data_IF_130762931011
#
_entry.id   IF_130762931011
#
_cell.length_a   1.000
_cell.length_b   1.000
_cell.length_c   1.000
_cell.angle_alpha   90.00
_cell.angle_beta   90.00
_cell.angle_gamma   90.00
#
_symmetry.space_group_name_H-M   'P 1'
#
loop_
_entity.id
_entity.type
_entity.pdbx_description
1 polymer ?
#
# COMPACT_ATOMS: atom_id res chain seq x y z
N UNK A 1 -24.70 -8.89 -7.32
CA UNK A 1 -23.75 -7.96 -6.79
C UNK A 1 -22.25 -7.71 -6.89
N UNK A 2 -22.24 -6.34 -6.69
CA UNK A 2 -20.71 -5.91 -7.17
C UNK A 2 -19.88 -5.80 -6.13
N UNK A 3 -18.66 -6.44 -5.74
CA UNK A 3 -17.57 -6.46 -5.42
C UNK A 3 -16.23 -5.33 -5.56
N UNK A 4 -16.19 -4.35 -5.36
CA UNK A 4 -15.50 -3.51 -5.56
C UNK A 4 -13.44 -3.98 -4.39
N UNK A 5 -12.85 -4.57 -4.97
CA UNK A 5 -11.34 -4.64 -4.46
C UNK A 5 -10.40 -4.08 -4.82
N UNK A 6 -9.78 -3.50 -3.85
CA UNK A 6 -8.59 -2.10 -4.01
C UNK A 6 -7.95 -3.00 -3.44
N UNK A 7 -6.07 -2.75 -4.01
CA UNK A 7 -5.30 -3.55 -3.73
C UNK A 7 -4.33 -2.47 -3.20
N UNK A 8 -3.18 -2.83 -2.23
CA UNK A 8 -2.67 -2.23 -1.68
C UNK A 8 -0.86 -1.77 -2.69
N UNK A 9 0.29 -0.96 -1.99
CA UNK A 9 1.55 -1.08 -1.99
C UNK A 9 1.90 -2.56 -1.57
N UNK A 10 3.00 -2.32 -2.81
CA UNK A 10 3.84 -2.42 -3.80
C UNK A 10 2.87 -2.98 -5.08
N UNK A 11 1.67 -3.89 -4.58
CA UNK A 11 0.98 -4.88 -5.70
C UNK A 11 0.38 -4.24 -6.56
N UNK A 12 -0.69 -5.02 -6.94
CA UNK A 12 -1.42 -4.73 -8.15
C UNK A 12 -2.98 -5.73 -7.92
N UNK A 13 -3.44 -5.86 -9.45
CA UNK A 13 -4.93 -6.45 -8.94
C UNK A 13 -5.01 -8.22 -8.65
N UNK A 14 -4.02 -8.75 -9.11
CA UNK A 14 -3.41 -9.97 -9.35
C UNK A 14 -3.29 -10.59 -8.06
N UNK A 15 -3.14 -9.26 -6.59
CA UNK A 15 -2.85 -10.04 -5.25
C UNK A 15 -4.43 -10.79 -5.23
N UNK A 16 -5.84 -10.28 -5.81
CA UNK A 16 -6.78 -10.86 -5.76
C UNK A 16 -6.98 -12.40 -6.68
N UNK A 17 -5.59 -12.50 -7.26
CA UNK A 17 -6.37 -13.77 -8.35
C UNK A 17 -6.69 -14.74 -7.74
N UNK A 18 -6.24 -15.31 -6.13
CA UNK A 18 -6.80 -16.43 -5.99
C UNK A 18 -8.25 -16.32 -5.63
N UNK A 19 -8.76 -15.37 -4.98
CA UNK A 19 -9.86 -14.94 -4.46
C UNK A 19 -10.89 -14.69 -5.59
N UNK A 20 -10.84 -14.06 -6.61
CA UNK A 20 -11.76 -13.94 -7.96
C UNK A 20 -12.51 -15.37 -7.98
N UNK A 21 -11.89 -16.39 -8.59
CA UNK A 21 -12.81 -17.98 -8.77
C UNK A 21 -13.57 -18.38 -7.79
N UNK A 22 -13.29 -18.05 -6.76
CA UNK A 22 -14.59 -18.44 -5.35
C UNK A 22 -15.50 -17.20 -5.31
N UNK A 23 -14.98 -16.20 -5.44
CA UNK A 23 -16.68 -14.94 -5.24
C UNK A 23 -17.38 -14.95 -6.58
N UNK A 24 -16.58 -15.04 -7.65
CA UNK A 24 -17.51 -15.17 -9.24
C UNK A 24 -18.28 -16.96 -9.31
N UNK A 25 -17.42 -17.70 -8.66
CA UNK A 25 -18.60 -19.22 -8.60
C UNK A 25 -19.40 -19.04 -7.57
N UNK A 26 -19.61 -18.03 -6.40
CA UNK A 26 -21.09 -17.25 -5.84
C UNK A 26 -21.45 -16.61 -6.26
N UNK A 27 -21.30 -15.67 -7.70
CA UNK A 27 -22.07 -15.05 -8.32
C UNK A 27 -21.76 -13.88 -8.28
N UNK A 28 -20.81 -13.32 -7.82
CA UNK A 28 -20.37 -11.69 -7.09
C UNK A 28 -19.61 -11.67 -8.38
N UNK A 29 -19.70 -10.02 -9.11
CA UNK A 29 -19.29 -9.56 -10.16
C UNK A 29 -18.08 -9.16 -9.46
N UNK A 30 -16.92 -9.32 -9.63
CA UNK A 30 -15.32 -8.78 -8.67
C UNK A 30 -15.35 -7.51 -9.77
N UNK A 31 -14.63 -6.24 -9.23
CA UNK A 31 -14.36 -5.15 -9.85
C UNK A 31 -12.91 -5.13 -9.14
N UNK A 32 -11.60 -5.11 -9.88
CA UNK A 32 -10.09 -4.77 -9.16
C UNK A 32 -9.62 -4.47 -10.03
N UNK A 33 -9.77 -2.58 -10.16
CA UNK A 33 -8.97 -1.49 -10.86
C UNK A 33 -7.51 -1.85 -10.05
N UNK A 34 -6.62 -1.94 -10.64
CA UNK A 34 -5.39 -1.40 -10.64
C UNK A 34 -5.21 0.38 -10.33
N UNK A 35 -4.62 0.76 -8.96
CA UNK A 35 -4.46 2.08 -8.92
C UNK A 35 -3.25 2.65 -9.88
N UNK A 36 -3.71 3.77 -10.15
CA UNK A 36 -3.00 4.96 -11.21
C UNK A 36 -1.44 4.49 -10.59
N UNK A 37 -0.73 4.21 -11.42
CA UNK A 37 1.25 3.61 -10.86
C UNK A 37 1.37 2.56 -11.09
N UNK A 38 0.25 1.50 -10.63
CA UNK A 38 0.64 0.00 -10.08
C UNK A 38 -0.21 -0.91 -11.40
N UNK A 39 0.21 -2.18 -11.90
CA UNK A 39 -0.56 -2.94 -12.51
C UNK A 39 -0.55 -2.59 -14.33
N UNK A 40 -1.70 -2.66 -14.49
CA UNK A 40 -1.90 -2.32 -15.65
C UNK A 40 -2.42 -0.71 -16.04
N UNK A 41 -2.69 -0.12 -15.24
CA UNK A 41 -2.96 1.59 -15.10
C UNK A 41 -1.85 1.81 -15.97
N UNK A 42 -2.04 3.58 -15.98
CA UNK A 42 -0.67 4.02 -16.30
C UNK A 42 -0.04 4.62 -15.27
N UNK A 43 1.06 4.61 -15.24
CA UNK A 43 2.08 5.01 -14.79
C UNK A 43 2.93 6.53 -15.04
N UNK A 44 2.33 7.79 -14.40
CA UNK A 44 2.86 8.73 -14.21
C UNK A 44 4.35 8.83 -14.15
N UNK A 45 5.47 9.48 -14.82
CA UNK A 45 6.64 9.62 -15.14
C UNK A 45 7.66 9.53 -13.61
N UNK A 46 6.59 10.50 -13.06
CA UNK A 46 7.14 11.91 -11.78
C UNK A 46 6.67 11.30 -10.90
N UNK A 47 7.87 11.06 -9.43
CA UNK A 47 7.16 10.44 -8.03
C UNK A 47 6.07 11.80 -7.55
N UNK A 48 6.65 12.92 -8.04
CA UNK A 48 5.91 14.14 -7.83
C UNK A 48 4.40 14.42 -8.35
N UNK A 49 3.79 13.83 -9.18
CA UNK A 49 2.32 13.33 -9.40
C UNK A 49 1.66 12.39 -8.62
N UNK A 50 2.30 12.23 -7.64
CA UNK A 50 1.83 10.99 -6.86
C UNK A 50 1.51 11.54 -5.60
N UNK A 51 -0.16 11.68 -4.89
CA UNK A 51 -0.06 12.29 -3.54
C UNK A 51 -1.03 11.53 -2.88
N UNK A 52 -1.55 11.48 -1.93
CA UNK A 52 -2.92 10.61 -1.16
C UNK A 52 -4.30 11.18 -2.11
N UNK A 53 -4.12 12.58 -2.20
CA UNK A 53 -5.33 13.01 -2.70
C UNK A 53 -5.50 12.73 -3.94
N UNK A 54 -4.45 12.97 -5.06
CA UNK A 54 -4.22 12.76 -6.51
C UNK A 54 -4.78 11.33 -6.76
N UNK A 55 -4.57 10.15 -5.84
CA UNK A 55 -5.10 8.63 -5.69
C UNK A 55 -6.53 8.79 -5.56
N UNK A 56 -7.22 9.76 -4.56
CA UNK A 56 -8.32 9.45 -4.42
C UNK A 56 -9.03 10.26 -5.31
N UNK A 57 -8.52 11.04 -6.07
CA UNK A 57 -9.56 12.08 -7.36
C UNK A 57 -9.83 10.93 -8.56
N UNK A 58 -8.41 10.52 -8.69
CA UNK A 58 -8.36 9.41 -9.70
C UNK A 58 -9.74 8.44 -9.94
N UNK A 59 -9.15 7.82 -8.83
CA UNK A 59 -10.50 6.77 -8.39
C UNK A 59 -11.53 6.52 -8.10
N UNK A 60 -12.09 8.36 -7.89
CA UNK A 60 -13.44 8.85 -7.99
C UNK A 60 -13.82 9.01 -9.28
N UNK A 61 -12.60 9.68 -10.18
CA UNK A 61 -13.52 9.89 -11.45
C UNK A 61 -13.17 8.97 -11.96
N UNK A 62 -12.60 7.54 -11.82
CA UNK A 62 -13.12 6.61 -12.58
C UNK A 62 -14.28 6.06 -11.72
N UNK A 63 -14.53 5.96 -10.95
CA UNK A 63 -15.64 5.32 -10.21
C UNK A 63 -16.88 6.19 -11.08
N UNK A 64 -16.71 7.56 -11.10
CA UNK A 64 -18.01 7.89 -11.93
C UNK A 64 -17.86 8.02 -13.48
N UNK A 65 -16.94 7.87 -13.85
CA UNK A 65 -16.84 7.26 -15.27
C UNK A 65 -17.41 5.35 -15.70
N UNK A 66 -17.59 5.12 -14.62
CA UNK A 66 -18.57 3.69 -14.75
C UNK A 66 -19.84 3.55 -13.80
N UNK A 67 -20.81 3.39 -13.99
CA UNK A 67 -21.98 3.33 -13.36
C UNK A 67 -22.40 2.19 -12.54
N UNK A 68 -21.55 2.32 -11.34
CA UNK A 68 -21.58 1.39 -10.47
C UNK A 68 -22.05 1.50 -9.49
N UNK A 69 -23.54 0.70 -8.99
CA UNK A 69 -23.83 1.16 -7.52
C UNK A 69 -24.10 -0.39 -6.71
N UNK A 70 -24.83 -0.22 -5.72
CA UNK A 70 -25.07 -1.31 -4.42
C UNK A 70 -23.55 -2.02 -4.65
N UNK A 71 -22.49 -1.21 -4.17
CA UNK A 71 -20.93 -1.82 -4.19
C UNK A 71 -21.04 -2.53 -2.96
N UNK A 72 -20.26 -3.80 -2.95
CA UNK A 72 -19.37 -3.85 -1.50
C UNK A 72 -17.97 -3.72 -1.55
N UNK A 73 -17.27 -2.63 -0.77
CA UNK A 73 -15.88 -1.86 -1.22
C UNK A 73 -15.23 -3.07 -0.59
N UNK A 74 -14.29 -3.78 -0.70
CA UNK A 74 -12.97 -4.27 0.14
C UNK A 74 -11.52 -3.92 -0.24
N UNK A 75 -11.16 -3.22 0.33
CA UNK A 75 -9.79 -2.47 0.80
C UNK A 75 -8.77 -3.06 1.45
N UNK A 76 -7.72 -3.20 1.16
CA UNK A 76 -6.23 -3.80 1.74
C UNK A 76 -5.10 -2.57 1.63
N UNK A 77 -4.50 -2.23 2.60
CA UNK A 77 -3.28 -1.71 2.63
C UNK A 77 -3.75 -0.25 1.87
N UNK A 78 -3.01 0.57 0.99
CA UNK A 78 -3.41 1.86 -0.13
C UNK A 78 -4.78 1.92 -0.61
N UNK A 79 -4.79 0.40 -0.86
CA UNK A 79 -6.56 0.60 -1.54
C UNK A 79 -7.66 0.69 -0.15
N UNK A 80 -7.57 0.44 0.75
CA UNK A 80 -7.92 0.58 2.17
C UNK A 80 -8.53 2.09 2.56
N UNK A 81 -7.19 2.69 2.34
CA UNK A 81 -6.87 3.79 2.53
C UNK A 81 -7.12 4.93 1.64
N UNK A 82 -7.25 4.60 0.51
CA UNK A 82 -8.10 5.66 -0.33
C UNK A 82 -9.35 5.26 -1.07
N UNK A 83 -9.47 3.60 -0.66
CA UNK A 83 -11.01 3.75 -0.90
C UNK A 83 -11.99 3.92 -0.22
N UNK A 84 -11.39 3.86 1.53
CA UNK A 84 -12.85 4.57 2.49
C UNK A 84 -12.79 5.94 2.47
N UNK A 85 -11.75 6.89 1.16
CA UNK A 85 -12.09 8.45 1.35
C UNK A 85 -12.83 8.26 -0.02
N UNK A 86 -12.65 7.46 -0.69
CA UNK A 86 -13.88 7.42 -1.88
C UNK A 86 -15.25 6.99 -1.42
N UNK A 87 -15.15 5.84 -0.22
CA UNK A 87 -16.78 5.65 -0.13
C UNK A 87 -17.25 6.53 0.42
N UNK A 88 -16.29 7.51 1.72
CA UNK A 88 -16.79 9.05 2.21
C UNK A 88 -17.41 10.19 1.07
N UNK A 89 -16.56 9.48 -0.25
CA UNK A 89 -16.94 10.91 -0.75
C UNK A 89 -18.29 10.73 -1.93
N UNK A 90 -18.36 9.20 -2.18
CA UNK A 90 -19.85 8.73 -2.90
C UNK A 90 -20.28 7.75 -2.27
N UNK A 91 -21.15 7.79 -1.06
CA UNK A 91 -21.84 6.91 0.08
C UNK A 91 -22.81 6.12 -0.78
N UNK A 92 -23.58 6.75 -1.59
CA UNK A 92 -24.78 6.40 -1.97
C UNK A 92 -24.31 5.14 -2.74
N UNK A 93 -23.09 4.99 -3.52
CA UNK A 93 -22.70 3.68 -4.31
C UNK A 93 -22.55 2.51 -3.65
N UNK A 94 -22.36 2.83 -2.71
CA UNK A 94 -21.93 1.49 -1.40
C UNK A 94 -22.74 1.05 -0.49
N UNK A 95 -23.25 -0.17 -0.62
CA UNK A 95 -24.06 -0.89 0.28
C UNK A 95 -23.05 -1.72 1.28
N UNK A 96 -22.36 -1.87 1.74
CA UNK A 96 -21.17 -2.26 2.55
C UNK A 96 -19.78 -1.72 2.29
N UNK A 97 -19.03 -2.07 3.16
CA UNK A 97 -17.77 -2.10 3.79
C UNK A 97 -17.07 -3.12 4.02
N UNK A 98 -16.07 -3.43 3.44
CA UNK A 98 -14.79 -4.35 4.36
C UNK A 98 -13.08 -3.79 4.25
N UNK A 99 -12.73 -4.00 4.92
CA UNK A 99 -11.32 -3.47 4.80
C UNK A 99 -10.41 -5.00 5.78
N UNK A 100 -9.21 -4.83 5.08
CA UNK A 100 -8.04 -5.83 5.39
C UNK A 100 -6.84 -4.94 5.70
N UNK A 101 -6.16 -5.00 7.19
CA UNK A 101 -5.14 -4.70 7.37
C UNK A 101 -4.62 -3.29 6.94
N UNK A 102 -6.21 -2.23 7.15
CA UNK A 102 -5.81 -0.88 6.83
C UNK A 102 -6.60 0.06 7.21
N UNK A 103 -7.18 1.28 7.41
CA UNK A 103 -7.81 2.06 8.24
C UNK A 103 -7.57 3.54 7.51
N UNK A 104 -8.07 4.71 8.39
CA UNK A 104 -7.89 5.86 8.29
C UNK A 104 -6.80 6.69 9.37
N UNK A 105 -5.61 6.38 9.24
CA UNK A 105 -4.42 7.18 9.97
C UNK A 105 -4.90 8.37 9.93
N UNK A 106 -4.84 8.84 11.64
CA UNK A 106 -5.14 10.35 12.19
C UNK A 106 -4.22 10.86 12.83
N UNK A 107 -3.69 11.27 12.90
CA UNK A 107 -2.58 11.67 13.85
C UNK A 107 -1.97 13.10 14.23
N UNK A 108 -3.30 13.97 14.80
CA UNK A 108 -3.14 15.25 14.59
C UNK A 108 -2.36 15.93 15.93
N UNK A 109 -1.92 15.29 16.79
CA UNK A 109 -1.30 15.53 17.86
C UNK A 109 0.29 15.15 18.11
N UNK A 110 0.99 14.73 16.61
CA UNK A 110 2.04 15.20 16.61
C UNK A 110 3.24 15.88 17.62
N UNK A 111 4.18 15.65 18.28
CA UNK A 111 5.01 16.69 18.30
C UNK A 111 5.92 16.93 17.92
N UNK A 112 6.32 18.56 17.44
CA UNK A 112 7.33 18.90 16.73
C UNK A 112 8.61 18.41 16.83
N UNK A 113 9.16 17.97 17.77
CA UNK A 113 10.13 17.09 17.94
C UNK A 113 10.22 15.67 16.74
N UNK A 114 8.79 15.19 16.86
CA UNK A 114 8.95 13.61 16.33
C UNK A 114 8.48 14.53 14.54
N UNK A 115 8.04 15.11 14.26
CA UNK A 115 8.23 15.46 12.69
C UNK A 115 9.23 16.15 11.93
N UNK A 116 9.94 16.84 13.24
CA UNK A 116 11.39 17.30 12.59
C UNK A 116 12.60 15.90 12.62
N UNK A 117 12.18 15.17 13.51
CA UNK A 117 13.24 13.85 13.52
C UNK A 117 13.01 13.26 12.32
N UNK A 118 11.52 12.89 11.97
CA UNK A 118 10.97 12.13 10.69
C UNK A 118 11.54 12.86 9.33
N UNK A 119 11.08 14.04 9.62
CA UNK A 119 12.25 15.09 7.73
C UNK A 119 13.76 14.90 8.25
N UNK A 120 14.01 15.42 9.41
CA UNK A 120 15.78 15.17 9.23
C UNK A 120 16.12 13.35 8.47
N UNK A 121 15.36 12.55 9.02
CA UNK A 121 15.64 11.35 8.94
C UNK A 121 15.21 11.07 7.28
N UNK A 122 14.56 11.46 7.02
CA UNK A 122 13.92 11.56 5.21
C UNK A 122 14.86 12.12 4.55
N UNK A 123 15.39 13.05 5.02
CA UNK A 123 16.51 13.80 4.42
C UNK A 123 17.35 13.02 4.28
N UNK A 124 17.94 12.63 5.21
CA UNK A 124 19.50 11.74 5.40
C UNK A 124 20.23 11.79 4.17
N UNK A 125 20.88 11.22 4.53
CA UNK A 125 22.31 10.50 3.04
C UNK A 125 22.05 9.12 3.85
N UNK A 126 21.58 8.45 4.54
CA UNK A 126 21.46 6.73 5.27
C UNK A 126 21.12 6.44 4.04
N UNK A 127 21.92 5.29 3.56
CA UNK A 127 21.44 4.42 2.28
C UNK A 127 20.62 3.16 3.03
N UNK A 128 19.79 3.02 2.92
CA UNK A 128 18.64 1.35 3.08
C UNK A 128 19.36 0.42 2.27
N UNK A 129 19.09 -0.94 2.77
CA UNK A 129 18.79 -1.52 1.58
C UNK A 129 18.22 -2.88 2.57
N UNK A 130 17.55 -4.00 1.52
CA UNK A 130 16.58 -4.58 2.27
C UNK A 130 17.03 -5.53 3.69
N UNK A 131 18.12 -5.79 3.38
CA UNK A 131 18.64 -6.66 5.08
C UNK A 131 18.66 -5.50 5.87
N UNK A 132 19.41 -4.35 5.70
CA UNK A 132 19.29 -3.29 6.90
C UNK A 132 18.02 -2.68 7.51
N UNK A 133 16.75 -2.70 6.17
CA UNK A 133 15.64 -2.59 6.60
C UNK A 133 15.09 -3.88 7.64
N UNK A 134 15.04 -5.01 7.35
CA UNK A 134 14.83 -5.72 7.69
C UNK A 134 15.14 -6.44 9.24
N UNK A 135 16.20 -5.81 9.31
CA UNK A 135 17.37 -5.99 10.92
C UNK A 135 16.83 -4.40 12.04
N UNK A 136 16.84 -3.51 11.15
CA UNK A 136 15.84 -2.05 11.92
C UNK A 136 14.23 -2.38 12.29
N UNK A 137 13.53 -3.51 11.52
CA UNK A 137 12.03 -3.05 11.62
C UNK A 137 12.02 -4.65 12.88
N UNK A 138 12.98 -5.84 13.13
CA UNK A 138 13.19 -6.27 13.87
C UNK A 138 13.51 -6.06 15.23
N UNK A 139 14.61 -4.93 15.27
CA UNK A 139 14.96 -4.60 16.73
C UNK A 139 14.04 -3.33 16.94
N UNK A 140 13.15 -3.03 16.47
CA UNK A 140 11.80 -2.06 16.93
C UNK A 140 11.02 -2.65 17.45
N UNK A 141 10.59 -3.98 17.15
CA UNK A 141 10.05 -5.16 17.93
C UNK A 141 10.54 -4.95 19.52
N UNK A 142 11.53 -4.71 19.38
CA UNK A 142 11.70 -4.91 21.23
C UNK A 142 10.56 -4.14 21.92
N UNK A 143 10.01 -3.58 21.36
CA UNK A 143 8.72 -2.55 22.68
C UNK A 143 9.25 -1.00 22.80
N UNK A 144 10.38 -0.53 22.55
CA UNK A 144 10.89 0.61 22.80
C UNK A 144 10.86 1.30 21.67
N UNK A 145 10.50 1.47 20.74
CA UNK A 145 10.35 2.51 19.52
C UNK A 145 8.64 2.46 18.82
N UNK A 146 8.22 4.36 18.96
CA UNK A 146 7.54 4.50 18.21
C UNK A 146 7.04 3.98 16.92
N UNK A 147 5.98 2.86 16.84
CA UNK A 147 5.66 1.98 15.31
C UNK A 147 5.90 3.29 14.34
N UNK A 148 5.49 4.60 14.15
CA UNK A 148 5.61 5.59 12.97
C UNK A 148 6.69 5.72 12.81
N UNK A 149 8.03 5.55 13.53
CA UNK A 149 9.67 5.41 13.42
C UNK A 149 9.80 4.15 12.29
N UNK A 150 9.47 2.74 12.61
CA UNK A 150 9.38 1.76 11.92
C UNK A 150 9.09 2.20 10.40
N UNK A 151 7.98 2.73 10.13
CA UNK A 151 7.07 2.93 8.78
C UNK A 151 7.98 4.34 8.12
N UNK A 152 8.87 5.01 8.59
CA UNK A 152 9.87 5.82 7.97
C UNK A 152 11.13 5.01 7.27
N UNK A 153 11.28 3.70 7.81
CA UNK A 153 12.27 3.29 7.32
C UNK A 153 11.77 2.48 6.24
N UNK A 154 10.66 1.83 6.05
CA UNK A 154 9.86 2.27 4.23
C UNK A 154 9.93 3.00 3.86
N UNK A 155 9.33 4.31 4.28
CA UNK A 155 8.75 5.23 3.41
C UNK A 155 10.15 5.63 2.68
N UNK A 156 11.50 5.80 3.41
CA UNK A 156 12.88 5.92 2.62
C UNK A 156 13.08 5.13 2.51
N UNK A 157 13.54 4.15 1.88
CA UNK A 157 14.03 2.83 1.27
C UNK A 157 13.11 2.62 -0.26
N UNK A 158 11.59 2.94 0.26
CA UNK A 158 11.19 3.05 -1.03
C UNK A 158 11.24 4.49 -2.00
N UNK A 159 11.40 5.30 -1.07
CA UNK A 159 11.93 6.46 -1.95
C UNK A 159 13.03 6.72 -2.79
N UNK A 160 14.34 5.88 -1.91
CA UNK A 160 15.82 6.41 -2.22
C UNK A 160 16.14 4.69 -3.38
N UNK A 161 15.87 3.69 -3.39
CA UNK A 161 15.43 2.72 -4.44
C UNK A 161 15.02 3.45 -5.01
N UNK A 162 15.78 3.25 -6.40
CA UNK A 162 15.90 3.63 -7.75
C UNK A 162 15.20 2.49 -8.28
N UNK A 163 15.77 0.98 -8.30
CA UNK A 163 15.02 -0.24 -9.07
C UNK A 163 14.80 -0.70 -7.44
N UNK A 164 13.46 -0.25 -6.80
CA UNK A 164 12.83 -1.03 -5.83
C UNK A 164 12.05 -2.52 -6.36
N UNK A 165 12.68 -3.84 -5.50
CA UNK A 165 12.23 -4.99 -5.66
C UNK A 165 11.23 -5.63 -5.16
N UNK A 166 10.26 -5.00 -6.02
CA UNK A 166 8.85 -5.33 -6.03
C UNK A 166 8.48 -6.95 -5.58
N UNK A 167 8.67 -7.52 -6.51
CA UNK A 167 8.44 -8.68 -6.69
C UNK A 167 9.43 -9.96 -6.09
N UNK A 168 11.05 -9.74 -5.53
CA UNK A 168 11.43 -10.05 -4.13
C UNK A 168 10.60 -9.68 -2.98
N UNK A 169 10.26 -8.59 -2.66
CA UNK A 169 9.48 -8.08 -1.19
C UNK A 169 8.62 -9.21 -1.34
N UNK A 170 7.49 -9.00 -1.88
CA UNK A 170 6.33 -9.85 -2.40
C UNK A 170 6.32 -11.55 -1.95
N UNK A 171 7.08 -11.78 -2.72
CA UNK A 171 7.70 -12.98 -3.08
C UNK A 171 8.20 -13.54 -1.29
N UNK A 172 9.41 -12.58 -0.44
CA UNK A 172 9.78 -13.17 0.75
C UNK A 172 8.61 -13.75 1.74
N UNK A 173 7.14 -13.26 1.61
CA UNK A 173 6.28 -13.56 2.52
C UNK A 173 5.68 -15.12 1.98
N UNK A 174 5.67 -15.16 0.58
CA UNK A 174 4.89 -15.94 0.10
C UNK A 174 5.28 -17.21 -0.97
N UNK A 175 6.64 -17.28 -0.89
CA UNK A 175 7.47 -18.37 -1.04
C UNK A 175 8.59 -18.99 -0.67
N UNK A 176 8.34 -20.52 -0.92
CA UNK A 176 9.64 -21.14 -0.27
C UNK A 176 10.95 -20.82 -1.04
N UNK A 177 11.51 -20.16 -0.63
CA UNK A 177 13.30 -20.17 -2.16
C UNK A 177 14.11 -21.05 -1.80
N UNK A 178 14.61 -21.20 -2.73
CA UNK A 178 15.92 -21.87 -2.96
C UNK A 178 17.23 -20.68 -2.21
N UNK A 179 17.47 -20.73 -1.01
CA UNK A 179 18.47 -20.32 -0.84
C UNK A 179 19.67 -19.50 -1.78
N UNK A 180 20.05 -20.22 -2.55
CA UNK A 180 21.09 -19.74 -4.02
C UNK A 180 20.10 -18.39 -4.64
N UNK A 181 18.50 -18.91 -5.38
CA UNK A 181 18.45 -17.82 -5.63
C UNK A 181 17.96 -16.39 -4.75
N UNK A 182 17.53 -16.84 -3.47
CA UNK A 182 17.55 -15.44 -2.71
C UNK A 182 18.81 -14.78 -2.65
N UNK A 183 20.19 -15.46 -2.29
CA UNK A 183 21.64 -14.82 -2.68
C UNK A 183 21.63 -14.00 -4.04
N UNK A 184 20.83 -14.69 -5.12
CA UNK A 184 21.65 -14.34 -6.81
C UNK A 184 20.63 -13.11 -6.90
N UNK A 185 19.46 -12.53 -6.03
CA UNK A 185 18.37 -11.90 -6.62
C UNK A 185 19.38 -10.48 -5.23
N UNK A 186 19.79 -10.93 -4.79
CA UNK A 186 19.45 -10.14 -4.12
C UNK A 186 21.33 -9.20 -4.04
N UNK A 187 21.71 -9.64 -4.74
CA UNK A 187 23.25 -9.20 -5.67
C UNK A 187 22.74 -8.50 -6.85
N UNK A 188 21.95 -8.68 -7.02
CA UNK A 188 21.72 -7.71 -8.51
C UNK A 188 20.48 -6.66 -7.29
N UNK A 189 19.96 -7.21 -6.73
CA UNK A 189 19.89 -5.35 -5.70
C UNK A 189 20.59 -4.79 -5.35
N UNK A 190 21.67 -5.26 -4.80
CA UNK A 190 22.91 -4.33 -4.54
C UNK A 190 23.73 -3.49 -5.84
N UNK A 191 23.39 -4.31 -6.63
CA UNK A 191 23.89 -3.63 -7.84
C UNK A 191 22.96 -2.53 -8.23
N UNK A 192 21.97 -2.04 -7.88
CA UNK A 192 20.23 -1.31 -8.15
C UNK A 192 19.74 -2.06 -9.80
N UNK A 193 20.01 -3.23 -10.26
CA UNK A 193 19.63 -3.92 -11.62
C UNK A 193 18.57 -5.16 -10.92
N UNK A 194 17.73 -4.86 -9.89
CA UNK A 194 16.79 -6.14 -9.96
C UNK A 194 15.67 -6.19 -11.05
N UNK A 195 15.58 -5.27 -11.60
CA UNK A 195 14.56 -5.39 -13.01
C UNK A 195 15.41 -6.51 -13.40
N UNK A 196 16.45 -6.54 -13.86
CA UNK A 196 17.17 -7.21 -14.84
C UNK A 196 17.25 -8.74 -14.53
N UNK A 197 16.82 -8.97 -12.87
CA UNK A 197 17.33 -10.65 -12.32
C UNK A 197 16.73 -11.41 -13.03
N UNK A 198 17.33 -12.95 -14.04
CA UNK A 198 16.96 -13.82 -13.68
C UNK A 198 16.39 -14.92 -13.01
N UNK A 199 16.89 -14.60 -12.16
CA UNK A 199 16.40 -15.68 -10.63
C UNK A 199 15.44 -15.81 -10.24
N UNK A 200 14.10 -14.33 -10.32
CA UNK A 200 12.49 -14.09 -9.82
C UNK A 200 12.31 -15.65 -10.05
N UNK A 201 11.72 -15.77 -8.69
CA UNK A 201 10.65 -16.78 -8.79
C UNK A 201 9.13 -16.48 -9.76
N UNK A 202 8.61 -17.74 -9.43
CA UNK A 202 7.16 -17.12 -10.27
C UNK A 202 6.64 -16.15 -9.61
N UNK A 203 6.32 -15.99 -8.53
CA UNK A 203 5.67 -15.50 -7.58
C UNK A 203 6.46 -13.21 -7.68
N UNK A 204 7.38 -13.66 -7.74
CA UNK A 204 8.26 -12.74 -8.19
C UNK A 204 8.17 -11.96 -9.19
N UNK A 205 8.23 -12.87 -10.24
CA UNK A 205 7.62 -12.24 -11.46
C UNK A 205 6.44 -11.99 -12.13
N UNK A 206 5.47 -12.04 -11.32
CA UNK A 206 4.17 -11.80 -10.81
C UNK A 206 3.76 -10.67 -10.59
N UNK A 207 4.32 -10.17 -9.79
CA UNK A 207 4.63 -8.97 -9.29
C UNK A 207 5.23 -7.86 -10.10
N UNK A 208 6.51 -8.66 -10.52
CA UNK A 208 6.83 -7.60 -10.82
C UNK A 208 7.02 -7.44 -12.74
N UNK A 209 5.84 -7.86 -12.90
CA UNK A 209 5.44 -8.02 -14.54
C UNK A 209 5.09 -6.96 -14.63
N UNK A 210 4.49 -5.61 -14.32
CA UNK A 210 4.37 -4.15 -14.68
C UNK A 210 4.75 -3.72 -14.60
N UNK A 211 5.84 -3.74 -13.88
CA UNK A 211 7.58 -2.88 -13.76
C UNK A 211 8.28 -3.09 -14.38
N UNK A 212 8.50 -2.90 -16.09
CA UNK A 212 9.68 -3.51 -17.12
C UNK A 212 11.13 -3.26 -16.47
N UNK A 213 10.76 -1.63 -16.17
CA UNK A 213 12.00 -1.18 -15.67
C UNK A 213 12.09 0.00 -14.77
N UNK A 214 13.03 0.73 -13.80
CA UNK A 214 13.14 1.44 -12.85
C UNK A 214 11.82 2.65 -12.60
N UNK A 215 11.96 3.10 -14.81
CA UNK A 215 11.24 4.11 -14.80
C UNK A 215 9.37 3.83 -14.17
N UNK A 216 9.15 2.84 -14.41
CA UNK A 216 7.74 2.54 -14.19
C UNK A 216 7.42 2.17 -12.23
N UNK A 217 8.68 2.59 -11.71
CA UNK A 217 8.32 2.12 -10.07
C UNK A 217 7.82 3.62 -9.90
N UNK A 218 7.73 4.65 -10.43
CA UNK A 218 7.96 5.72 -9.52
C UNK A 218 6.32 6.09 -8.83
N UNK A 219 5.13 5.50 -8.74
CA UNK A 219 3.92 4.69 -7.76
C UNK A 219 4.79 3.88 -6.79
N UNK A 220 5.13 2.96 -6.92
CA UNK A 220 5.49 2.41 -5.69
C UNK A 220 6.47 3.01 -4.55
N UNK A 221 7.47 3.60 -5.35
CA UNK A 221 8.71 4.59 -4.89
C UNK A 221 7.88 5.42 -3.95
N UNK A 222 6.98 6.67 -4.52
CA UNK A 222 6.20 7.65 -4.11
C UNK A 222 5.31 7.65 -2.57
N UNK A 223 4.60 6.49 -2.89
CA UNK A 223 3.30 6.53 -1.97
C UNK A 223 3.45 5.83 -0.85
N UNK A 224 4.39 5.20 -0.34
CA UNK A 224 5.04 5.01 1.32
C UNK A 224 5.12 6.21 1.97
N UNK A 225 5.60 7.41 1.55
CA UNK A 225 5.69 8.81 1.86
C UNK A 225 4.71 9.38 1.86
N UNK A 226 3.27 9.06 1.20
CA UNK A 226 2.36 9.65 1.72
C UNK A 226 1.24 9.08 2.40
N UNK A 227 1.65 8.33 3.11
CA UNK A 227 1.24 7.59 4.46
C UNK A 227 0.80 8.80 5.68
N UNK A 228 -0.15 9.44 6.08
CA UNK A 228 -0.50 10.17 7.24
C UNK A 228 0.23 9.88 8.85
N UNK A 229 1.28 9.92 8.40
CA UNK A 229 2.15 9.52 10.49
C UNK A 229 2.15 10.51 10.75
N UNK A 230 2.03 12.22 10.58
CA UNK A 230 2.19 13.11 11.29
C UNK A 230 1.58 13.91 10.18
N UNK A 231 0.60 15.54 11.19
CA UNK A 231 0.02 15.67 10.63
C UNK A 231 0.70 16.38 8.59
N UNK A 232 -0.12 16.31 8.24
CA UNK A 232 -0.29 17.00 6.57
C UNK A 232 -1.17 17.12 6.20
N UNK A 233 -0.72 18.00 4.54
CA UNK A 233 -2.23 18.28 4.04
C UNK A 233 -3.14 17.63 4.02
N UNK A 234 -2.96 16.00 3.87
CA UNK A 234 -4.45 15.21 3.86
C UNK A 234 -5.01 15.53 5.11
N UNK A 235 -4.97 15.79 6.50
CA UNK A 235 -5.33 15.73 7.71
C UNK A 235 -6.88 16.13 7.92
N UNK A 236 -7.11 17.24 7.20
CA UNK A 236 -8.00 17.79 7.02
C UNK A 236 -9.69 16.60 6.54
N UNK A 237 -9.07 15.98 5.00
CA UNK A 237 -10.09 15.33 4.43
C UNK A 237 -9.80 13.92 5.32
N UNK A 238 -8.57 13.37 5.77
CA UNK A 238 -8.91 12.48 6.85
C UNK A 238 -9.79 12.39 8.07
N UNK A 239 -9.79 13.58 8.53
CA UNK A 239 -10.68 13.91 9.65
C UNK A 239 -12.29 14.13 9.17
N UNK A 240 -12.28 14.29 8.27
CA UNK A 240 -13.90 14.55 7.24
C UNK A 240 -14.35 13.11 7.16
N UNK A 241 -13.56 11.86 6.64
CA UNK A 241 -13.43 10.57 6.42
C UNK A 241 -13.92 9.78 7.50
N UNK A 242 -12.80 9.93 8.67
CA UNK A 242 -13.48 9.28 9.82
C UNK A 242 -14.85 10.05 10.86
N UNK A 243 -14.96 11.50 10.31
CA UNK A 243 -16.27 11.80 11.23
C UNK A 243 -17.55 10.95 10.03
N UNK A 244 -17.20 11.07 9.09
CA UNK A 244 -18.45 10.41 8.09
C UNK A 244 -18.68 8.90 8.75
N UNK A 245 -17.27 8.04 8.58
CA UNK A 245 -17.29 6.67 9.39
C UNK A 245 -17.91 6.46 10.68
N UNK A 246 -17.95 7.42 11.70
CA UNK A 246 -18.23 7.43 12.52
C UNK A 246 -19.97 7.65 12.49
N UNK A 247 -20.56 7.70 11.53
CA UNK A 247 -22.31 7.69 11.62
C UNK A 247 -22.30 6.75 10.65
N UNK A 248 -22.08 5.95 9.94
CA UNK A 248 -21.79 4.96 9.09
C UNK A 248 -23.05 3.94 9.77
N UNK A 249 -24.31 3.62 9.37
CA UNK A 249 -24.93 2.57 9.78
C UNK A 249 -24.78 1.51 8.88
N UNK A 250 -24.26 1.15 7.59
CA UNK A 250 -24.75 0.28 7.12
C UNK A 250 -23.58 -0.74 7.07
N UNK A 251 -23.71 -2.10 6.69
CA UNK A 251 -22.23 -3.21 7.16
C UNK A 251 -21.42 -3.01 7.05
N UNK A 252 -20.72 -2.98 7.93
CA UNK A 252 -18.96 -2.96 7.88
C UNK A 252 -18.08 -3.85 8.54
N UNK A 253 -17.15 -4.55 7.78
CA UNK A 253 -16.43 -5.65 8.25
C UNK A 253 -14.70 -5.23 8.52
N UNK A 254 -14.27 -5.04 9.91
CA UNK A 254 -12.57 -5.28 9.44
C UNK A 254 -11.85 -6.39 9.97
N UNK A 255 -10.93 -6.86 9.24
CA UNK A 255 -10.31 -8.22 9.37
C UNK A 255 -9.01 -7.57 8.86
N UNK A 256 -7.89 -7.97 10.24
CA UNK A 256 -6.51 -7.85 10.52
C UNK A 256 -5.78 -9.13 10.64
N UNK A 257 -4.92 -9.86 10.80
CA UNK A 257 -3.84 -10.64 10.42
C UNK A 257 -3.08 -10.30 12.17
N UNK A 258 -3.44 -11.10 12.64
CA UNK A 258 -2.78 -10.79 14.13
C UNK A 258 -1.07 -10.75 14.47
N UNK A 259 -0.19 -11.17 13.24
CA UNK A 259 0.79 -10.96 13.69
C UNK A 259 1.47 -10.41 11.91
N UNK A 260 0.87 -9.24 11.69
CA UNK A 260 1.30 -8.11 10.30
C UNK A 260 1.52 -6.90 11.44
N UNK A 261 3.00 -6.64 11.43
CA UNK A 261 4.21 -5.55 11.93
C UNK A 261 3.73 -4.30 10.84
N UNK A 262 3.08 -4.34 10.72
CA UNK A 262 2.52 -2.64 10.23
C UNK A 262 1.58 -2.58 10.94
N UNK A 263 0.29 -3.10 11.02
CA UNK A 263 -1.17 -2.90 11.34
C UNK A 263 -1.94 -3.68 12.88
N UNK A 264 -0.60 -4.33 13.26
CA UNK A 264 -0.94 -4.82 14.51
C UNK A 264 -1.28 -3.81 15.79
N UNK A 265 -2.38 -3.91 16.24
CA UNK A 265 -2.58 -3.57 17.24
C UNK A 265 -3.05 -2.05 17.09
N UNK A 266 -3.46 -1.50 15.82
CA UNK A 266 -4.07 -0.28 14.85
C UNK A 266 -5.96 -0.88 14.80
N UNK A 267 -6.21 -2.19 15.06
CA UNK A 267 -7.84 -2.65 15.44
C UNK A 267 -8.20 -2.36 16.72
N UNK A 268 -7.61 -1.52 17.31
CA UNK A 268 -8.22 -0.98 18.69
C UNK A 268 -9.21 0.65 18.46
N UNK A 269 -8.08 1.16 17.63
CA UNK A 269 -8.53 2.18 17.08
C UNK A 269 -9.40 2.95 16.67
#
# INVERSE_FOLDING_TARGET
>A
PILLAMHGQPVWCYLYSRMIPFLTNAGIRVVAPDLPGYGKSDKPASREDYSYQNQVDWMVDWLNANDFGDITFFGQDWGGLIGLRVVAREPERFSKVSMGNTGLPYNPKASEEVIAEIKAFRESNIKLHPLSMAKQIRQMDSGKTHPGLKFMYWQKFCWDTEDLPIGFIQSMQMDKRSRISTILNYFFILLGKYSASPFKSYIAKAYEAPFPDPTYKMGPRAMPSHVPTVPDQSLEEQKKAREFFSKWDKPFLSVFAGDDPVTNGIEKD
#
